data_IF_032905875187
#
_entry.id   IF_032905875187
#
_cell.length_a   1.000
_cell.length_b   1.000
_cell.length_c   1.000
_cell.angle_alpha   90.00
_cell.angle_beta   90.00
_cell.angle_gamma   90.00
#
_symmetry.space_group_name_H-M   'P 1'
#
loop_
_entity.id
_entity.type
_entity.pdbx_description
1 polymer ?
#
# COMPACT_ATOMS: atom_id res chain seq x y z
N UNK A 1 -0.05 -27.90 -16.45
CA UNK A 1 -0.16 -27.70 -15.27
C UNK A 1 -1.31 -26.50 -14.81
N UNK A 2 -2.08 -27.15 -14.21
CA UNK A 2 -3.67 -26.21 -13.54
C UNK A 2 -3.21 -25.97 -12.40
N UNK A 3 -2.31 -24.15 -12.28
CA UNK A 3 -2.04 -23.56 -11.33
C UNK A 3 -3.44 -23.27 -10.70
N UNK A 4 -4.24 -23.61 -9.24
CA UNK A 4 -4.95 -23.85 -8.39
C UNK A 4 -5.07 -21.84 -7.52
N UNK A 5 -5.40 -20.80 -8.87
CA UNK A 5 -5.06 -19.70 -7.89
C UNK A 5 -5.94 -19.33 -6.76
N UNK A 6 -5.63 -20.21 -5.53
CA UNK A 6 -5.98 -19.88 -4.30
C UNK A 6 -5.55 -18.36 -3.44
N UNK A 7 -6.74 -17.21 -3.47
CA UNK A 7 -7.15 -16.04 -3.18
C UNK A 7 -6.67 -16.43 -1.70
N UNK A 8 -5.92 -15.43 -1.01
CA UNK A 8 -6.35 -15.45 0.66
C UNK A 8 -7.36 -14.42 0.77
N UNK A 9 -7.83 -14.56 2.05
CA UNK A 9 -9.12 -13.37 2.52
C UNK A 9 -8.74 -12.22 2.18
N UNK A 10 -7.63 -12.07 2.46
CA UNK A 10 -6.87 -10.70 2.18
C UNK A 10 -6.69 -9.85 0.99
N UNK A 11 -6.35 -10.62 0.14
CA UNK A 11 -6.16 -11.01 -1.34
C UNK A 11 -7.82 -10.17 -2.04
N UNK A 12 -8.61 -11.20 -1.67
CA UNK A 12 -9.92 -11.10 -2.24
C UNK A 12 -10.80 -9.55 -2.13
N UNK A 13 -10.36 -9.17 -0.76
CA UNK A 13 -10.50 -8.10 0.32
C UNK A 13 -10.16 -6.80 -1.10
N UNK A 14 -8.69 -6.49 -0.93
CA UNK A 14 -7.82 -5.89 -2.03
C UNK A 14 -8.36 -5.89 -3.20
N UNK A 15 -8.82 -6.85 -4.04
CA UNK A 15 -8.75 -7.41 -5.12
C UNK A 15 -10.47 -6.50 -5.62
N UNK A 16 -11.03 -6.75 -4.48
CA UNK A 16 -13.16 -6.20 -4.30
C UNK A 16 -12.83 -4.58 -4.62
N UNK A 17 -11.88 -3.96 -3.82
CA UNK A 17 -11.31 -2.85 -3.84
C UNK A 17 -10.57 -2.34 -5.01
N UNK A 18 -10.07 -2.99 -5.61
CA UNK A 18 -9.20 -2.26 -7.16
C UNK A 18 -10.10 -2.79 -8.34
N UNK A 19 -11.67 -3.59 -7.87
CA UNK A 19 -12.66 -3.10 -9.12
C UNK A 19 -13.33 -2.30 -9.29
N UNK A 20 -12.88 -1.26 -7.92
CA UNK A 20 -13.89 -0.01 -7.69
C UNK A 20 -13.75 1.06 -9.35
N UNK A 21 -15.00 1.67 -9.69
CA UNK A 21 -14.83 2.70 -10.57
C UNK A 21 -13.39 3.76 -9.77
N UNK A 22 -12.58 4.29 -10.38
CA UNK A 22 -11.38 5.29 -10.03
C UNK A 22 -10.37 4.15 -8.92
N UNK A 23 -10.77 3.24 -8.82
CA UNK A 23 -9.90 2.64 -7.77
C UNK A 23 -8.23 3.18 -7.98
N UNK A 24 -7.84 3.27 -9.06
CA UNK A 24 -6.71 2.84 -9.76
C UNK A 24 -5.76 4.47 -10.49
N UNK A 25 -7.16 5.40 -10.21
CA UNK A 25 -6.58 6.44 -10.92
C UNK A 25 -5.77 7.56 -10.16
N UNK A 26 -5.23 6.75 -8.98
CA UNK A 26 -3.97 7.38 -8.38
C UNK A 26 -2.74 6.80 -8.79
N UNK A 27 -2.50 5.83 -10.04
CA UNK A 27 -1.53 5.94 -10.72
C UNK A 27 -1.59 7.10 -11.68
N UNK A 28 -2.75 7.66 -12.47
CA UNK A 28 -2.55 8.68 -13.21
C UNK A 28 -1.82 10.02 -12.76
N UNK A 29 -2.03 10.28 -10.84
CA UNK A 29 -1.35 11.26 -10.73
C UNK A 29 -0.03 11.36 -10.86
N UNK A 30 0.23 12.16 -11.97
CA UNK A 30 2.03 12.47 -11.77
C UNK A 30 2.06 13.01 -11.11
N UNK A 31 3.09 12.71 -10.02
CA UNK A 31 3.70 13.75 -8.87
C UNK A 31 4.27 14.87 -9.17
N UNK A 32 3.80 15.78 -10.05
CA UNK A 32 4.38 17.21 -10.35
C UNK A 32 4.03 17.78 -9.28
N UNK A 33 5.34 18.57 -8.99
CA UNK A 33 5.31 19.08 -7.90
C UNK A 33 3.99 20.87 -8.08
N UNK A 34 2.81 20.74 -7.41
CA UNK A 34 2.66 22.01 -7.74
C UNK A 34 2.81 22.71 -6.62
N UNK A 35 4.16 23.68 -6.88
CA UNK A 35 5.10 24.07 -6.33
C UNK A 35 4.03 25.32 -5.39
N UNK A 36 2.72 26.01 -6.33
CA UNK A 36 1.73 26.90 -5.76
C UNK A 36 1.28 26.38 -4.52
N UNK A 37 0.38 25.31 -3.98
CA UNK A 37 -0.79 24.90 -3.81
C UNK A 37 -0.26 23.83 -2.08
N UNK A 38 1.07 23.64 -1.98
CA UNK A 38 1.96 23.19 -1.13
C UNK A 38 1.27 21.22 -1.07
N UNK A 39 0.64 20.85 -1.86
CA UNK A 39 0.31 19.51 -1.94
C UNK A 39 1.14 18.79 -3.20
N UNK A 40 2.58 18.50 -1.80
CA UNK A 40 3.76 17.56 -2.33
C UNK A 40 3.69 16.48 -1.31
N UNK A 41 3.32 15.54 -2.44
CA UNK A 41 3.92 14.29 -1.42
C UNK A 41 5.12 13.61 -1.54
N UNK A 42 5.78 13.44 -0.56
CA UNK A 42 7.66 13.20 -0.70
C UNK A 42 7.41 11.58 -1.78
N UNK A 43 8.57 11.55 -2.76
CA UNK A 43 9.17 10.34 -3.17
C UNK A 43 8.81 9.42 -2.25
N UNK A 44 9.02 9.40 -0.92
CA UNK A 44 9.00 8.10 -0.20
C UNK A 44 7.24 7.87 0.31
N UNK A 45 6.90 8.77 0.35
CA UNK A 45 5.25 8.77 0.71
C UNK A 45 4.66 7.75 -0.47
N UNK A 46 4.79 8.68 -1.85
CA UNK A 46 3.98 8.07 -2.98
C UNK A 46 4.82 6.65 -2.72
N UNK A 47 5.81 6.11 -2.75
CA UNK A 47 6.16 4.64 -3.13
C UNK A 47 5.87 3.91 -1.70
N UNK A 48 5.41 4.40 -0.55
CA UNK A 48 5.04 3.44 0.23
C UNK A 48 3.41 3.24 -0.18
N UNK A 49 2.20 4.43 -0.50
CA UNK A 49 1.19 4.46 -1.13
C UNK A 49 0.87 3.23 -1.78
N UNK A 50 2.05 3.40 -3.22
CA UNK A 50 1.99 2.85 -4.12
C UNK A 50 2.06 1.10 -3.61
N UNK A 51 2.87 0.46 -2.94
CA UNK A 51 3.39 -0.60 -2.56
C UNK A 51 2.14 -0.83 -1.73
N UNK A 52 1.20 -0.24 -0.81
CA UNK A 52 0.23 -0.80 -0.15
C UNK A 52 -0.90 -1.04 -0.67
N UNK A 53 -1.11 -0.08 -2.14
CA UNK A 53 -2.22 -0.27 -3.02
C UNK A 53 -2.11 -1.34 -3.72
N UNK A 54 -1.11 -2.11 -4.39
CA UNK A 54 -0.17 -2.74 -5.23
C UNK A 54 -0.44 -4.47 -4.44
N UNK A 55 -0.71 -4.34 -2.78
CA UNK A 55 -0.32 -5.50 -2.34
C UNK A 55 1.62 -5.84 -2.43
N UNK A 56 2.34 -5.09 -2.47
CA UNK A 56 3.49 -5.13 -1.92
C UNK A 56 4.11 -5.24 -0.76
N UNK A 57 4.84 -6.35 -0.10
CA UNK A 57 5.24 -6.10 0.82
C UNK A 57 5.80 -4.77 0.91
N UNK A 58 5.77 -3.79 2.48
CA UNK A 58 6.53 -2.68 2.66
C UNK A 58 7.49 -2.80 3.74
N UNK A 59 7.43 -3.71 4.25
CA UNK A 59 8.54 -3.97 5.69
C UNK A 59 9.07 -5.43 5.47
N UNK A 60 10.10 -5.86 5.90
CA UNK A 60 10.83 -6.98 6.19
C UNK A 60 9.61 -8.04 7.05
N UNK A 61 9.69 -9.16 6.92
CA UNK A 61 8.54 -10.38 7.95
C UNK A 61 9.70 -9.86 9.38
N UNK A 62 9.57 -9.81 10.30
CA UNK A 62 9.81 -9.81 11.66
C UNK A 62 10.64 -8.84 12.31
N UNK A 63 10.62 -7.73 11.76
CA UNK A 63 11.16 -6.21 11.78
C UNK A 63 9.83 -5.69 13.44
N UNK A 64 10.45 -4.89 14.00
CA UNK A 64 9.81 -4.48 15.20
C UNK A 64 8.98 -3.38 14.77
N UNK A 65 7.94 -2.96 14.96
CA UNK A 65 7.36 -1.84 14.53
C UNK A 65 8.10 -0.35 15.37
N UNK A 66 8.61 0.72 14.64
CA UNK A 66 9.41 2.08 15.10
C UNK A 66 8.37 2.72 15.95
N UNK A 67 7.13 2.54 15.57
CA UNK A 67 6.32 3.55 17.08
C UNK A 67 5.90 2.53 18.05
N UNK A 68 5.37 1.50 17.87
CA UNK A 68 5.04 1.16 19.16
C UNK A 68 6.04 -0.40 19.96
N UNK A 69 7.14 -0.35 19.56
CA UNK A 69 8.01 -1.27 19.43
C UNK A 69 8.19 -2.82 20.09
N UNK A 70 6.85 -3.21 20.48
CA UNK A 70 6.17 -4.32 20.93
C UNK A 70 5.10 -5.53 20.07
N UNK A 71 4.42 -4.08 18.97
CA UNK A 71 4.24 -5.54 17.50
C UNK A 71 5.22 -5.44 16.39
N UNK A 72 5.22 -6.88 15.78
CA UNK A 72 5.64 -7.38 14.69
C UNK A 72 4.92 -6.40 13.65
N UNK A 73 6.00 -5.44 12.88
CA UNK A 73 5.39 -4.70 11.77
C UNK A 73 4.56 -5.78 11.18
N UNK A 74 3.11 -5.50 10.55
CA UNK A 74 2.39 -6.73 9.51
C UNK A 74 3.70 -5.83 8.02
N UNK A 75 3.75 -7.01 7.51
CA UNK A 75 4.61 -6.82 6.35
C UNK A 75 4.15 -5.61 5.50
N UNK A 76 2.65 -5.37 5.23
CA UNK A 76 1.95 -4.60 4.74
C UNK A 76 1.77 -3.04 5.06
N UNK A 77 2.19 -2.95 6.28
CA UNK A 77 1.57 -1.35 7.20
C UNK A 77 0.11 -1.46 7.27
N UNK A 78 -0.73 -1.65 7.49
CA UNK A 78 -1.83 -2.08 8.48
C UNK A 78 -2.05 -1.89 9.60
N UNK A 79 -0.92 -2.39 10.10
CA UNK A 79 -0.60 -1.29 11.79
C UNK A 79 -0.40 -0.13 11.64
N UNK A 80 -0.12 0.63 10.90
CA UNK A 80 0.08 2.00 10.73
C UNK A 80 -1.10 2.74 9.83
N UNK A 81 -2.36 2.22 9.84
CA UNK A 81 -3.25 2.74 9.35
C UNK A 81 -4.11 3.14 10.73
N UNK A 82 -4.40 3.02 11.60
CA UNK A 82 -4.63 3.34 12.78
C UNK A 82 -4.15 3.89 13.74
#
# INVERSE_FOLDING_TARGET
MKVDFSMTKRQKAVFGCLTAVHAQDFLLAIPIPIDGLGQHMSPVEYRIILRYRLMIPIFPKDENCPVCRKACLDTFGEHAVH
#
